data_IF_171671745483
#
_entry.id   IF_171671745483
#
_cell.length_a   1.000
_cell.length_b   1.000
_cell.length_c   1.000
_cell.angle_alpha   90.00
_cell.angle_beta   90.00
_cell.angle_gamma   90.00
#
_symmetry.space_group_name_H-M   'P 1'
#
loop_
_entity.id
_entity.type
_entity.pdbx_description
1 polymer ?
#
# COMPACT_ATOMS: atom_id res chain seq x y z
N UNK A 1 -23.86 -0.82 -1.21
CA UNK A 1 -24.40 0.70 -1.54
C UNK A 1 -25.03 0.83 -0.20
N UNK A 2 -24.62 2.16 0.65
CA UNK A 2 -25.08 2.25 1.52
C UNK A 2 -25.81 3.96 1.63
N UNK A 3 -26.64 4.52 2.12
CA UNK A 3 -26.76 5.99 2.16
C UNK A 3 -27.48 6.35 3.64
N UNK A 4 -26.98 7.46 3.89
CA UNK A 4 -26.79 7.59 5.44
C UNK A 4 -27.46 9.25 5.33
N UNK A 5 -28.68 9.50 6.07
CA UNK A 5 -28.71 10.41 6.53
C UNK A 5 -29.01 11.22 7.91
N UNK A 6 -28.23 12.46 8.46
CA UNK A 6 -28.81 12.85 9.95
C UNK A 6 -29.14 13.90 9.86
N UNK A 7 -30.34 14.13 10.39
CA UNK A 7 -31.29 15.35 10.41
C UNK A 7 -31.05 15.69 11.87
N UNK A 8 -30.42 16.96 12.71
CA UNK A 8 -30.53 17.39 13.71
C UNK A 8 -29.40 18.63 13.98
N UNK A 9 -29.02 18.96 15.03
CA UNK A 9 -27.85 20.06 14.46
C UNK A 9 -26.76 19.61 13.67
N UNK A 10 -26.87 18.66 12.83
CA UNK A 10 -26.15 18.85 11.51
C UNK A 10 -27.07 17.89 10.39
N UNK A 11 -26.97 18.37 9.56
CA UNK A 11 -27.93 17.83 8.26
C UNK A 11 -27.30 17.44 7.66
N UNK A 12 -26.46 16.52 7.57
CA UNK A 12 -25.76 15.18 6.76
C UNK A 12 -26.25 14.79 5.95
N UNK A 13 -25.84 14.59 4.63
CA UNK A 13 -26.17 13.20 3.52
C UNK A 13 -24.77 12.59 3.09
N UNK A 14 -24.50 11.44 3.41
CA UNK A 14 -23.82 10.56 2.91
C UNK A 14 -23.85 9.12 2.23
N UNK A 15 -23.22 9.33 1.14
CA UNK A 15 -23.32 8.24 0.13
C UNK A 15 -21.75 7.12 0.18
N UNK A 16 -22.18 5.76 0.78
CA UNK A 16 -20.90 4.97 1.17
C UNK A 16 -21.06 3.68 -0.09
N UNK A 17 -20.03 4.06 -0.35
CA UNK A 17 -20.19 2.20 -1.54
C UNK A 17 -18.74 1.39 -1.40
N UNK A 18 -19.16 0.55 -1.13
CA UNK A 18 -17.55 -0.40 -0.95
C UNK A 18 -17.55 -1.52 -1.92
N UNK A 19 -16.66 -2.01 -2.82
CA UNK A 19 -17.16 -2.86 -4.10
C UNK A 19 -15.87 -3.94 -3.86
N UNK A 20 -15.76 -5.00 -4.07
CA UNK A 20 -14.73 -5.97 -4.69
C UNK A 20 -15.00 -6.83 -6.03
N UNK A 21 -14.11 -6.65 -6.61
CA UNK A 21 -13.87 -7.76 -7.62
C UNK A 21 -12.67 -8.66 -7.45
N UNK A 22 -13.00 -10.11 -7.79
CA UNK A 22 -11.81 -11.05 -7.91
C UNK A 22 -12.36 -12.08 -9.35
N UNK A 23 -11.09 -11.92 -10.24
CA UNK A 23 -11.84 -12.49 -11.54
C UNK A 23 -10.05 -13.41 -11.27
N UNK A 24 -10.53 -14.94 -11.97
CA UNK A 24 -9.38 -15.81 -12.73
C UNK A 24 -9.61 -16.31 -14.01
N UNK A 25 -8.64 -15.60 -14.57
CA UNK A 25 -8.89 -16.19 -16.05
C UNK A 25 -8.06 -17.34 -16.53
N UNK A 26 -7.35 -18.00 -16.03
CA UNK A 26 -6.89 -19.15 -15.74
C UNK A 26 -6.15 -19.47 -14.78
N UNK A 27 -5.01 -20.70 -14.84
CA UNK A 27 -4.56 -21.07 -13.68
C UNK A 27 -3.25 -20.33 -13.44
N UNK A 28 -3.13 -18.90 -14.34
CA UNK A 28 -1.77 -18.60 -14.12
C UNK A 28 -1.97 -16.70 -13.73
N UNK A 29 -3.28 -16.70 -13.93
CA UNK A 29 -4.16 -15.05 -13.80
C UNK A 29 -4.94 -14.89 -13.66
N UNK A 30 -4.75 -14.06 -12.41
CA UNK A 30 -5.77 -13.61 -11.12
C UNK A 30 -5.31 -12.43 -11.46
N UNK A 31 -7.19 -11.28 -11.33
CA UNK A 31 -7.29 -10.31 -11.38
C UNK A 31 -7.81 -9.76 -10.05
N UNK A 32 -7.96 -8.69 -9.27
CA UNK A 32 -8.31 -8.44 -7.73
C UNK A 32 -8.56 -6.84 -7.94
N UNK A 33 -10.13 -6.01 -7.95
CA UNK A 33 -10.01 -4.66 -7.69
C UNK A 33 -10.73 -4.79 -6.75
N UNK A 34 -10.52 -3.44 -5.92
CA UNK A 34 -11.17 -2.66 -4.71
C UNK A 34 -11.50 -1.30 -5.00
N UNK A 35 -13.07 -0.79 -5.28
CA UNK A 35 -13.31 0.33 -4.73
C UNK A 35 -14.32 1.23 -4.01
N UNK A 36 -13.78 1.87 -3.23
CA UNK A 36 -14.57 2.51 -1.97
C UNK A 36 -14.52 4.06 -2.33
N UNK A 37 -15.93 4.09 -2.01
CA UNK A 37 -16.30 5.66 -2.50
C UNK A 37 -17.19 5.99 -1.13
N UNK A 38 -16.92 7.41 -0.70
CA UNK A 38 -17.85 7.99 -0.08
C UNK A 38 -17.80 9.61 -0.63
N UNK A 39 -19.58 10.21 -0.62
CA UNK A 39 -19.29 11.47 -0.47
C UNK A 39 -20.06 11.85 0.88
N UNK A 40 -20.09 12.96 1.46
CA UNK A 40 -20.50 13.46 2.34
C UNK A 40 -21.07 14.60 1.78
N UNK A 41 -21.75 15.25 2.04
CA UNK A 41 -22.44 16.80 1.77
C UNK A 41 -23.57 17.27 3.02
N UNK A 42 -22.56 18.19 3.86
CA UNK A 42 -23.26 19.19 4.42
C UNK A 42 -24.25 20.46 4.17
N UNK A 43 -25.54 20.67 4.68
CA UNK A 43 -25.92 21.36 3.76
C UNK A 43 -26.78 22.68 4.77
N UNK A 44 -25.59 22.38 6.43
CA UNK A 44 -25.38 23.42 6.93
C UNK A 44 -24.31 23.95 6.57
N UNK A 45 -23.42 23.69 6.40
CA UNK A 45 -21.84 23.89 5.95
C UNK A 45 -20.90 23.51 5.05
N UNK A 46 -20.98 24.21 3.60
CA UNK A 46 -20.17 23.29 2.68
C UNK A 46 -19.29 23.14 2.76
N UNK A 47 -18.54 23.87 3.41
CA UNK A 47 -17.03 23.54 3.98
C UNK A 47 -16.72 21.99 4.88
N UNK A 48 -17.69 21.65 5.35
CA UNK A 48 -18.01 20.29 5.89
C UNK A 48 -18.15 19.17 4.97
N UNK A 49 -18.64 19.47 3.44
CA UNK A 49 -18.46 18.45 2.55
C UNK A 49 -17.05 17.37 2.84
N UNK A 50 -17.00 16.33 2.38
CA UNK A 50 -15.47 15.18 2.60
C UNK A 50 -16.48 14.14 1.05
N UNK A 51 -15.14 14.55 0.36
CA UNK A 51 -15.10 13.17 -0.48
C UNK A 51 -14.15 12.32 -1.02
N UNK A 52 -14.03 10.88 -0.33
CA UNK A 52 -12.83 9.93 -0.76
C UNK A 52 -13.25 9.01 -1.30
N UNK A 53 -12.36 8.69 -2.44
CA UNK A 53 -12.83 7.47 -3.32
C UNK A 53 -10.99 6.79 -3.34
N UNK A 54 -11.00 5.84 -2.41
CA UNK A 54 -9.97 4.66 -3.19
C UNK A 54 -10.29 3.15 -3.82
N UNK A 55 -9.59 3.59 -5.30
CA UNK A 55 -9.53 2.60 -6.17
C UNK A 55 -8.03 1.64 -6.14
N UNK A 56 -8.02 0.53 -5.98
CA UNK A 56 -7.55 -0.26 -6.12
C UNK A 56 -7.50 -1.59 -6.97
N UNK A 57 -6.28 -1.53 -8.16
CA UNK A 57 -6.77 -2.59 -9.51
C UNK A 57 -5.06 -3.65 -9.48
N UNK A 58 -4.75 -4.81 -9.36
CA UNK A 58 -4.27 -5.39 -9.51
C UNK A 58 -4.47 -6.66 -10.02
N UNK A 59 -2.56 -7.31 -10.63
CA UNK A 59 -2.90 -8.67 -11.16
C UNK A 59 -1.55 -9.72 -10.67
N UNK A 60 -1.90 -10.77 -10.57
CA UNK A 60 -1.20 -11.41 -10.15
C UNK A 60 -0.65 -13.01 -11.33
N UNK A 61 0.46 -12.73 -11.86
CA UNK A 61 0.99 -13.85 -12.43
C UNK A 61 1.85 -15.15 -11.68
N UNK A 62 1.63 -15.72 -12.26
CA UNK A 62 2.43 -17.32 -11.79
C UNK A 62 2.02 -18.67 -12.65
N UNK A 63 3.13 -18.81 -13.83
CA UNK A 63 2.90 -20.06 -14.53
C UNK A 63 2.56 -21.15 -13.76
N UNK A 64 1.53 -21.93 -14.22
CA UNK A 64 0.67 -22.91 -13.90
C UNK A 64 1.70 -24.32 -13.63
N UNK A 65 2.53 -23.91 -14.61
CA UNK A 65 3.63 -25.46 -15.01
C UNK A 65 4.74 -25.26 -14.17
N UNK A 66 5.23 -23.90 -13.17
CA UNK A 66 6.29 -23.54 -12.64
C UNK A 66 6.01 -22.69 -11.64
N UNK A 67 6.69 -23.26 -10.71
CA UNK A 67 6.66 -22.06 -8.94
C UNK A 67 7.97 -21.19 -9.29
N UNK A 68 8.90 -21.20 -10.22
CA UNK A 68 10.12 -20.08 -10.14
C UNK A 68 9.78 -18.51 -10.43
N UNK A 69 8.59 -18.25 -10.77
CA UNK A 69 8.49 -17.36 -10.75
C UNK A 69 6.61 -16.87 -10.78
N UNK A 70 6.54 -15.65 -10.26
CA UNK A 70 5.57 -14.76 -9.71
C UNK A 70 5.78 -13.22 -10.22
N UNK A 71 4.64 -12.31 -10.85
CA UNK A 71 4.84 -10.92 -11.18
C UNK A 71 3.43 -11.02 -10.46
N UNK A 72 3.73 -9.94 -9.82
CA UNK A 72 2.57 -8.50 -9.17
C UNK A 72 2.52 -7.24 -9.71
N UNK A 73 1.24 -6.66 -10.01
CA UNK A 73 0.82 -5.20 -10.41
C UNK A 73 0.09 -5.04 -9.57
N UNK A 74 0.00 -3.60 -9.14
CA UNK A 74 -0.80 -2.92 -8.60
C UNK A 74 -1.00 -1.48 -8.64
N UNK A 75 -2.10 -0.95 -9.18
CA UNK A 75 -2.69 0.30 -9.70
C UNK A 75 -3.14 0.63 -8.47
N UNK A 76 -2.85 1.90 -7.68
CA UNK A 76 -3.91 2.41 -6.75
C UNK A 76 -4.15 3.67 -6.85
N UNK A 77 -5.72 4.37 -6.29
CA UNK A 77 -6.07 5.91 -7.17
C UNK A 77 -6.45 6.07 -5.24
N UNK A 78 -5.83 7.45 -5.25
CA UNK A 78 -6.18 8.05 -3.63
C UNK A 78 -7.20 9.27 -3.86
N UNK A 79 -8.23 9.48 -3.99
CA UNK A 79 -8.30 10.92 -4.05
C UNK A 79 -8.97 11.35 -2.27
N UNK A 80 -8.40 11.91 -1.64
CA UNK A 80 -9.13 12.35 -0.40
C UNK A 80 -9.34 13.65 -0.14
N UNK A 81 -10.43 14.57 -0.10
CA UNK A 81 -10.31 16.18 0.70
C UNK A 81 -11.53 15.27 2.27
N UNK A 82 -10.17 15.60 2.70
CA UNK A 82 -10.60 15.53 4.70
C UNK A 82 -12.18 16.65 5.08
N UNK A 83 -12.91 15.87 5.64
CA UNK A 83 -14.09 16.87 6.75
C UNK A 83 -13.77 17.57 7.73
N UNK A 84 -14.45 19.14 7.82
CA UNK A 84 -13.85 19.47 9.43
C UNK A 84 -14.01 19.03 10.44
N UNK A 85 -14.14 17.48 10.77
CA UNK A 85 -14.50 16.95 11.47
C UNK A 85 -13.44 15.79 11.83
N UNK A 86 -12.55 15.70 11.03
CA UNK A 86 -11.22 14.94 11.20
C UNK A 86 -9.86 15.91 10.50
N UNK A 87 -10.13 17.27 10.39
CA UNK A 87 -9.11 18.24 10.80
C UNK A 87 -8.66 18.16 12.71
N UNK A 88 -8.13 17.43 13.11
CA UNK A 88 -7.40 17.15 14.35
C UNK A 88 -5.89 17.22 13.78
N UNK A 89 -5.45 17.43 12.73
CA UNK A 89 -4.01 17.47 12.13
C UNK A 89 -3.79 17.78 10.46
N UNK A 90 -4.87 17.51 9.86
CA UNK A 90 -4.36 17.83 8.15
C UNK A 90 -5.23 18.71 7.21
N UNK A 91 -5.11 20.05 7.20
CA UNK A 91 -6.01 20.93 6.17
C UNK A 91 -5.12 21.03 5.06
N UNK A 92 -5.02 19.26 4.40
CA UNK A 92 -4.84 19.48 3.04
C UNK A 92 -5.52 18.30 2.27
N UNK A 93 -5.55 18.46 1.40
CA UNK A 93 -6.35 18.02 0.30
C UNK A 93 -5.36 16.95 -0.47
N UNK A 94 -5.99 15.65 -1.00
CA UNK A 94 -5.04 15.02 -1.70
C UNK A 94 -5.15 14.05 -3.04
N UNK A 95 -3.77 14.19 -4.19
CA UNK A 95 -4.75 13.48 -5.05
C UNK A 95 -3.20 12.18 -4.61
N UNK A 96 -3.78 11.20 -5.04
CA UNK A 96 -2.42 10.07 -5.60
C UNK A 96 -2.92 8.39 -6.29
N UNK A 97 -1.71 8.97 -7.41
CA UNK A 97 -1.53 7.59 -8.00
C UNK A 97 -0.39 6.81 -7.41
N UNK A 98 -0.42 5.54 -7.15
CA UNK A 98 0.59 4.76 -7.49
C UNK A 98 0.49 3.31 -8.09
N UNK A 99 1.76 3.43 -9.18
CA UNK A 99 2.17 2.65 -9.71
C UNK A 99 3.02 1.33 -9.28
N UNK A 100 2.82 0.12 -9.12
CA UNK A 100 3.92 -0.86 -8.57
C UNK A 100 3.66 -2.35 -9.23
N UNK A 101 5.13 -2.71 -9.33
CA UNK A 101 5.54 -3.85 -9.97
C UNK A 101 6.46 -4.61 -9.37
N UNK A 102 5.89 -6.16 -8.91
CA UNK A 102 7.03 -6.57 -8.33
C UNK A 102 7.27 -7.96 -9.08
N UNK A 103 8.73 -8.70 -9.19
CA UNK A 103 8.93 -10.02 -9.81
C UNK A 103 9.61 -10.77 -8.85
N UNK A 104 8.88 -12.03 -8.72
CA UNK A 104 9.52 -12.81 -7.65
C UNK A 104 10.15 -14.23 -8.54
N UNK A 105 11.79 -14.36 -8.11
CA UNK A 105 11.77 -15.15 -8.63
C UNK A 105 12.52 -16.68 -8.18
N UNK A 106 12.57 -18.02 -8.37
CA UNK A 106 12.62 -19.00 -7.22
C UNK A 106 13.79 -20.13 -8.00
N UNK A 107 15.31 -19.89 -8.34
CA UNK A 107 16.13 -20.28 -8.73
C UNK A 107 16.03 -22.05 -8.51
N UNK A 108 15.97 -22.13 -6.98
CA UNK A 108 15.86 -23.26 -6.82
C UNK A 108 14.86 -23.51 -5.14
N UNK A 109 14.95 -24.59 -4.52
CA UNK A 109 14.06 -24.47 -3.20
C UNK A 109 15.12 -23.60 -2.34
N UNK A 110 15.99 -23.20 -2.09
CA UNK A 110 16.44 -22.59 -1.31
C UNK A 110 17.18 -20.55 -1.15
N UNK A 111 16.91 -20.74 -2.62
CA UNK A 111 16.93 -18.95 -2.72
C UNK A 111 15.36 -18.49 -3.45
N UNK A 112 15.30 -17.23 -3.15
CA UNK A 112 14.35 -16.48 -3.51
C UNK A 112 14.88 -15.17 -3.73
N UNK A 113 14.22 -14.56 -4.49
CA UNK A 113 14.96 -12.91 -5.06
C UNK A 113 13.90 -11.85 -5.24
N UNK A 114 13.35 -10.96 -5.08
CA UNK A 114 12.27 -10.25 -5.32
C UNK A 114 12.55 -8.67 -5.39
N UNK A 115 12.56 -8.44 -6.53
CA UNK A 115 12.50 -7.26 -7.15
C UNK A 115 11.04 -6.46 -7.48
N UNK A 116 10.60 -5.11 -6.71
CA UNK A 116 9.73 -3.90 -6.51
C UNK A 116 10.63 -2.55 -7.41
N UNK A 117 9.53 -2.25 -7.88
CA UNK A 117 9.06 -0.79 -8.53
C UNK A 117 8.31 -0.03 -8.30
N UNK A 118 8.10 0.62 -7.47
CA UNK A 118 6.92 1.35 -7.70
C UNK A 118 7.00 2.64 -7.49
N UNK A 119 6.17 3.24 -8.52
CA UNK A 119 5.97 5.09 -8.85
C UNK A 119 4.76 5.71 -8.12
N UNK A 120 4.97 7.03 -7.29
CA UNK A 120 4.02 7.45 -6.73
C UNK A 120 3.72 9.25 -7.15
N UNK A 121 2.57 9.61 -7.84
CA UNK A 121 2.49 10.53 -8.80
C UNK A 121 1.28 11.41 -7.53
N UNK A 122 1.62 12.04 -6.81
CA UNK A 122 0.98 12.83 -5.66
C UNK A 122 0.64 14.48 -6.05
N UNK A 123 -0.48 14.82 -5.63
CA UNK A 123 -0.80 16.34 -6.01
C UNK A 123 -1.19 16.66 -4.26
N UNK A 124 -1.19 17.42 -3.87
CA UNK A 124 -1.17 17.93 -2.27
C UNK A 124 -1.76 19.66 -2.37
N UNK A 125 -2.70 20.04 -1.88
CA UNK A 125 -2.72 21.64 -1.55
C UNK A 125 -3.31 21.95 -0.56
N UNK A 126 -2.81 22.92 0.21
CA UNK A 126 -3.13 23.46 1.69
C UNK A 126 -4.36 24.19 1.23
N UNK A 127 -5.07 24.48 2.44
CA UNK A 127 -6.28 25.43 2.51
C UNK A 127 -7.47 24.52 1.72
N UNK A 128 -8.35 24.02 2.25
CA UNK A 128 -9.85 23.27 1.26
C UNK A 128 -10.19 24.48 0.29
N UNK A 129 -9.89 23.36 -0.68
CA UNK A 129 -10.65 24.09 -2.08
C UNK A 129 -10.60 25.37 -2.58
N UNK A 130 -9.51 25.66 -1.55
CA UNK A 130 -8.83 27.29 -2.01
C UNK A 130 -7.33 27.58 -2.71
N UNK A 131 -6.60 26.31 -1.79
CA UNK A 131 -5.47 26.67 -2.29
C UNK A 131 -4.49 26.49 -3.32
N UNK A 132 -3.57 26.32 -3.35
CA UNK A 132 -2.79 25.71 -4.73
C UNK A 132 -2.47 24.51 -5.19
N UNK A 133 -2.40 23.39 -5.83
CA UNK A 133 -1.99 22.39 -5.89
C UNK A 133 -0.23 22.03 -6.22
N UNK A 134 0.17 21.42 -5.10
CA UNK A 134 1.86 21.03 -4.93
C UNK A 134 1.71 19.37 -6.01
N UNK A 135 2.77 19.69 -6.76
CA UNK A 135 2.86 18.29 -7.31
C UNK A 135 4.37 17.67 -6.81
N UNK A 136 4.26 15.62 -6.68
CA UNK A 136 5.19 14.95 -6.01
C UNK A 136 5.03 13.69 -6.60
N UNK A 137 6.27 13.71 -6.80
CA UNK A 137 6.67 12.20 -7.55
C UNK A 137 7.59 11.52 -6.66
N UNK A 138 7.67 10.55 -6.46
CA UNK A 138 8.46 9.76 -5.83
C UNK A 138 8.29 8.24 -6.33
N UNK A 139 9.83 7.81 -6.39
CA UNK A 139 9.88 6.33 -6.68
C UNK A 139 10.60 5.60 -5.78
N UNK A 140 10.50 4.37 -5.64
CA UNK A 140 10.60 3.44 -4.86
C UNK A 140 11.38 2.20 -5.82
N UNK A 141 11.80 1.54 -5.38
CA UNK A 141 12.93 0.22 -5.16
C UNK A 141 13.48 -0.56 -4.35
N UNK A 142 12.94 -1.75 -4.39
CA UNK A 142 12.90 -2.86 -3.52
C UNK A 142 13.56 -3.45 -3.91
N UNK A 143 15.02 -4.86 -3.40
CA UNK A 143 15.12 -5.89 -3.47
C UNK A 143 15.02 -6.76 -2.49
N UNK A 144 15.06 -7.80 -2.14
CA UNK A 144 14.47 -9.19 -1.25
C UNK A 144 15.54 -9.81 -1.93
N UNK A 145 16.36 -10.45 -1.08
CA UNK A 145 16.72 -11.92 -0.79
C UNK A 145 16.56 -12.87 0.26
N UNK A 146 15.93 -13.54 -0.01
CA UNK A 146 15.45 -14.52 1.42
C UNK A 146 16.59 -16.42 1.21
N UNK A 147 17.12 -16.74 1.82
CA UNK A 147 17.93 -17.86 1.86
C UNK A 147 17.29 -18.45 2.89
N UNK A 148 17.14 -20.45 2.82
CA UNK A 148 16.51 -21.37 3.08
C UNK A 148 17.84 -22.13 3.56
N UNK A 149 17.80 -21.55 4.98
CA UNK A 149 18.80 -21.96 5.83
C UNK A 149 18.82 -23.80 6.49
N UNK A 150 17.84 -24.38 5.70
CA UNK A 150 17.26 -25.47 6.14
C UNK A 150 16.79 -25.78 8.18
N UNK A 151 16.16 -26.78 8.38
CA UNK A 151 15.78 -26.80 9.47
C UNK A 151 14.69 -26.00 10.19
N UNK A 152 13.92 -25.72 8.90
CA UNK A 152 12.53 -24.64 8.72
C UNK A 152 13.12 -23.35 9.03
N UNK A 153 14.41 -22.69 9.24
CA UNK A 153 14.93 -21.66 9.40
C UNK A 153 14.84 -20.89 8.24
N UNK A 154 14.52 -19.78 7.91
CA UNK A 154 14.50 -18.88 6.59
C UNK A 154 15.62 -17.58 7.28
N UNK A 155 16.69 -17.06 6.16
CA UNK A 155 17.15 -15.73 6.43
C UNK A 155 17.19 -14.62 5.05
N UNK A 156 16.56 -13.45 5.93
CA UNK A 156 16.32 -12.12 4.72
C UNK A 156 16.91 -10.99 4.78
N UNK A 157 17.29 -10.77 3.36
CA UNK A 157 17.95 -9.08 3.48
C UNK A 157 16.72 -8.54 2.43
N UNK A 158 16.83 -7.63 2.74
CA UNK A 158 16.11 -6.00 1.70
C UNK A 158 17.16 -4.79 1.80
N UNK A 159 17.10 -4.50 0.39
CA UNK A 159 17.70 -3.11 0.51
C UNK A 159 15.97 -2.30 -0.22
N UNK A 160 16.28 -1.07 0.05
CA UNK A 160 15.25 0.09 -0.20
C UNK A 160 16.00 1.34 -1.04
N UNK A 161 15.60 2.03 -2.01
CA UNK A 161 15.92 3.35 -2.31
C UNK A 161 14.39 4.17 -3.00
N UNK A 162 14.54 4.74 -2.37
CA UNK A 162 13.41 5.70 -2.32
C UNK A 162 14.29 6.93 -2.75
N UNK A 163 13.50 7.88 -3.92
CA UNK A 163 13.87 8.60 -4.73
C UNK A 163 12.61 9.62 -4.61
N UNK A 164 13.30 10.79 -4.12
CA UNK A 164 11.81 11.79 -4.23
C UNK A 164 12.23 13.05 -4.89
N UNK A 165 11.48 13.27 -5.66
CA UNK A 165 11.73 14.82 -6.72
C UNK A 165 11.99 15.73 -5.48
N UNK A 166 12.84 16.80 -6.36
CA UNK A 166 13.01 17.86 -5.15
C UNK A 166 13.33 17.59 -3.72
N UNK A 167 13.00 16.06 -3.00
CA UNK A 167 13.27 15.79 -1.85
C UNK A 167 14.63 15.04 -1.66
N UNK A 168 15.35 14.54 -2.93
CA UNK A 168 16.39 13.85 -2.71
C UNK A 168 16.00 12.47 -2.48
N UNK A 169 17.44 11.51 -2.09
CA UNK A 169 17.42 10.17 -2.19
C UNK A 169 17.63 9.82 -0.84
N UNK A 170 16.70 8.48 -0.56
CA UNK A 170 16.75 8.13 0.95
C UNK A 170 17.05 6.68 0.57
N UNK A 171 17.86 5.47 1.12
CA UNK A 171 17.73 4.42 1.12
C UNK A 171 17.83 3.74 2.46
N UNK A 172 18.00 2.47 2.81
CA UNK A 172 18.20 1.73 3.84
C UNK A 172 18.18 0.00 3.51
N UNK A 173 18.23 -0.07 4.86
CA UNK A 173 18.27 -1.75 4.76
C UNK A 173 17.69 -2.70 5.57
N UNK A 174 16.56 -3.79 5.35
CA UNK A 174 16.37 -4.59 6.31
C UNK A 174 16.91 -5.84 6.72
N UNK A 175 16.97 -6.98 7.47
CA UNK A 175 17.40 -7.95 8.01
C UNK A 175 16.53 -8.63 8.63
N UNK A 176 16.42 -9.89 8.93
CA UNK A 176 15.76 -10.74 9.45
C UNK A 176 15.70 -12.49 9.17
N UNK A 177 15.59 -12.99 9.99
CA UNK A 177 15.28 -14.44 10.01
C UNK A 177 14.15 -15.11 11.02
N UNK A 178 13.31 -15.54 9.94
CA UNK A 178 12.40 -16.08 10.21
C UNK A 178 12.11 -18.01 10.30
N UNK A 179 11.02 -18.49 11.07
CA UNK A 179 11.09 -20.12 11.27
C UNK A 179 9.85 -20.17 10.97
N UNK A 180 9.33 -21.65 10.26
CA UNK A 180 8.24 -22.49 10.06
C UNK A 180 7.64 -23.37 11.69
N UNK A 181 6.65 -22.68 11.75
CA UNK A 181 6.19 -23.40 13.57
C UNK A 181 5.06 -24.22 13.11
N UNK A 182 5.54 -25.62 13.09
CA UNK A 182 4.40 -26.56 12.33
C UNK A 182 3.85 -26.29 10.92
N UNK A 183 2.69 -26.34 10.85
CA UNK A 183 2.64 -26.55 9.27
C UNK A 183 1.92 -24.91 9.02
N UNK A 184 1.67 -24.25 9.60
CA UNK A 184 0.48 -22.98 9.20
C UNK A 184 1.10 -21.90 10.16
N UNK A 185 2.51 -21.35 11.20
CA UNK A 185 2.66 -20.82 11.48
C UNK A 185 4.07 -20.24 10.70
N UNK A 186 4.63 -18.90 10.86
CA UNK A 186 5.60 -18.80 10.61
C UNK A 186 6.19 -17.81 11.58
N UNK A 187 7.26 -17.56 12.40
CA UNK A 187 7.15 -16.58 12.84
C UNK A 187 8.75 -15.92 12.38
N UNK A 188 8.88 -14.67 12.68
CA UNK A 188 9.84 -13.73 12.37
C UNK A 188 10.36 -12.82 13.12
N UNK A 189 11.84 -12.58 13.66
CA UNK A 189 12.02 -11.38 13.48
C UNK A 189 13.40 -10.76 13.39
N UNK A 190 13.19 -9.43 12.32
CA UNK A 190 14.44 -8.33 11.99
C UNK A 190 14.30 -7.33 12.81
N UNK A 191 15.03 -6.71 12.18
CA UNK A 191 15.85 -5.04 12.14
C UNK A 191 15.38 -4.29 11.16
N UNK A 192 14.48 -3.43 11.30
CA UNK A 192 14.47 -2.53 9.79
C UNK A 192 15.39 -1.08 9.67
N UNK A 193 16.66 -0.72 9.26
CA UNK A 193 17.51 0.09 9.56
C UNK A 193 16.51 1.51 8.64
N UNK A 194 15.68 1.27 8.03
CA UNK A 194 15.14 2.36 6.96
C UNK A 194 13.97 2.99 7.48
N UNK A 195 14.07 4.54 7.27
CA UNK A 195 13.19 5.31 7.92
C UNK A 195 12.39 5.73 6.95
N UNK A 196 11.56 4.46 6.11
CA UNK A 196 10.66 4.88 5.03
C UNK A 196 9.86 3.87 4.72
N UNK A 197 8.51 3.60 4.49
CA UNK A 197 7.88 2.23 4.03
C UNK A 197 8.05 2.14 2.53
N UNK A 198 7.82 1.22 2.06
CA UNK A 198 7.63 0.56 0.87
C UNK A 198 6.37 0.44 0.43
N UNK A 199 5.07 1.30 1.24
CA UNK A 199 3.58 1.76 1.15
C UNK A 199 4.26 2.96 0.78
N UNK A 200 3.99 3.01 -0.78
CA UNK A 200 4.33 4.87 -1.14
C UNK A 200 2.74 5.45 -0.69
N UNK A 201 1.36 4.74 -0.67
CA UNK A 201 0.39 5.25 -0.20
C UNK A 201 0.18 5.92 0.97
N UNK A 202 1.06 5.94 2.14
CA UNK A 202 1.42 6.61 3.33
C UNK A 202 2.53 7.98 3.16
N UNK A 203 2.06 8.89 3.63
CA UNK A 203 2.78 9.90 3.65
C UNK A 203 4.41 10.00 4.92
N UNK A 204 3.74 9.21 5.74
CA UNK A 204 4.29 9.65 7.26
C UNK A 204 4.88 8.28 7.79
N UNK A 205 5.72 7.43 7.42
CA UNK A 205 6.59 6.52 7.90
C UNK A 205 7.69 6.09 8.42
N UNK A 206 8.18 6.88 9.68
CA UNK A 206 9.05 6.42 10.50
C UNK A 206 9.03 5.41 11.25
N UNK A 207 9.81 4.13 11.02
CA UNK A 207 10.10 2.89 11.59
C UNK A 207 11.45 2.25 11.32
N UNK A 208 12.19 3.03 12.05
CA UNK A 208 13.39 2.33 12.29
C UNK A 208 13.61 1.26 13.64
N UNK A 209 13.54 0.04 14.00
CA UNK A 209 13.60 -0.42 15.07
C UNK A 209 13.50 -2.14 14.66
N UNK A 210 13.23 -2.92 15.90
CA UNK A 210 12.80 -4.03 15.59
C UNK A 210 11.96 -4.84 15.32
N UNK A 211 11.32 -5.25 14.45
CA UNK A 211 10.28 -6.02 14.48
C UNK A 211 9.95 -7.25 14.66
N UNK A 212 8.58 -7.66 15.16
CA UNK A 212 8.31 -9.74 15.12
C UNK A 212 7.12 -9.44 13.60
N UNK A 213 7.57 -10.26 12.84
CA UNK A 213 6.56 -11.00 11.64
C UNK A 213 5.75 -12.46 12.37
N UNK A 214 4.54 -12.41 12.35
CA UNK A 214 3.71 -13.82 12.00
C UNK A 214 2.84 -13.42 10.96
N UNK A 215 3.39 -14.65 10.32
CA UNK A 215 2.53 -15.33 8.96
C UNK A 215 1.64 -16.42 9.70
N UNK A 216 0.25 -16.27 8.97
CA UNK A 216 -0.23 -17.24 9.47
C UNK A 216 -1.37 -17.89 8.10
N UNK A 217 -0.91 -19.56 7.85
CA UNK A 217 -1.60 -19.89 6.63
C UNK A 217 -2.62 -20.95 6.97
N UNK A 218 -4.06 -21.31 6.40
CA UNK A 218 -4.87 -22.10 6.23
C UNK A 218 -5.75 -22.50 4.83
#
# INVERSE_FOLDING_TARGET
>A
MEWRRDTGAEEREQWVSTNRLTHRFNDSWRIAGRLNYSDTDDKLDPLAGARFIEGNLGFAWRPWDSVRWAVFGRYTYLYDLATLAQIGGHDYDQKTQVLSLEGVYKPDQRWEFAAKVAQRVGKARYGRGTGQWFDSTTTFYGTTVRYDLGQQWHAMGEYRLLKVEDGGNRQGWLAGVDRDVGKNLRIGLGYNFTQFSDDLTDFDYDHKGWFISLVGSY
#
